data_IF_872922309995
#
_entry.id   IF_872922309995
#
_cell.length_a   1.000
_cell.length_b   1.000
_cell.length_c   1.000
_cell.angle_alpha   90.00
_cell.angle_beta   90.00
_cell.angle_gamma   90.00
#
_symmetry.space_group_name_H-M   'P 1'
#
loop_
_entity.id
_entity.type
_entity.pdbx_description
1 polymer ?
#
# COMPACT_ATOMS: atom_id res chain seq x y z
N UNK A 1 -2.58 16.22 4.44
CA UNK A 1 -2.86 16.08 5.82
C UNK A 1 -2.42 15.00 6.51
N UNK A 2 -1.15 14.43 7.07
CA UNK A 2 -0.99 13.34 7.77
C UNK A 2 -1.45 13.35 9.30
N UNK A 3 -2.65 13.05 9.27
CA UNK A 3 -3.47 12.76 10.59
C UNK A 3 -3.11 11.09 10.77
N UNK A 4 -2.73 10.60 11.68
CA UNK A 4 -2.93 9.06 12.61
C UNK A 4 -4.14 9.06 13.55
N UNK A 5 -4.88 8.52 12.82
CA UNK A 5 -6.09 8.18 13.82
C UNK A 5 -5.67 6.78 14.71
N UNK A 6 -6.06 7.00 16.03
CA UNK A 6 -6.09 5.75 16.67
C UNK A 6 -7.06 5.32 17.29
N UNK A 7 -7.24 4.16 17.48
CA UNK A 7 -8.21 3.31 18.11
C UNK A 7 -7.44 2.05 18.84
N UNK A 8 -8.28 1.97 19.98
CA UNK A 8 -7.55 1.22 21.61
C UNK A 8 -8.84 0.64 21.49
N UNK A 9 -8.73 -1.02 22.29
CA UNK A 9 -9.84 -1.71 22.93
C UNK A 9 -9.21 -1.97 24.46
N UNK A 10 -9.92 -1.40 25.53
CA UNK A 10 -9.02 -1.62 26.86
C UNK A 10 -9.36 -3.00 27.07
N UNK A 11 -10.38 -3.27 27.17
CA UNK A 11 -11.05 -4.90 27.54
C UNK A 11 -9.85 -5.93 26.92
N UNK A 12 -8.53 -5.95 25.89
CA UNK A 12 -8.09 -7.18 25.32
C UNK A 12 -7.18 -6.30 25.04
N UNK A 13 -6.58 -4.85 25.50
CA UNK A 13 -5.56 -3.99 24.92
C UNK A 13 -4.92 -4.00 23.53
N UNK A 14 -6.09 -4.22 22.78
CA UNK A 14 -5.81 -4.17 21.40
C UNK A 14 -5.41 -2.56 20.75
N UNK A 15 -4.65 -2.17 20.25
CA UNK A 15 -4.51 -0.93 19.44
C UNK A 15 -4.54 -0.84 17.98
N UNK A 16 -4.66 -0.09 17.43
CA UNK A 16 -4.87 0.12 16.16
C UNK A 16 -4.63 2.02 15.98
N UNK A 17 -3.50 1.70 14.91
CA UNK A 17 -2.68 3.09 14.33
C UNK A 17 -3.05 3.09 12.74
N UNK A 18 -4.11 4.24 12.27
CA UNK A 18 -4.52 4.59 10.96
C UNK A 18 -4.13 5.62 10.11
N UNK A 19 -3.39 5.60 8.95
CA UNK A 19 -3.52 6.47 8.26
C UNK A 19 -4.64 6.74 6.76
N UNK A 20 -5.54 7.18 6.52
CA UNK A 20 -6.36 7.36 6.04
C UNK A 20 -5.93 7.98 4.80
N UNK A 21 -5.54 8.17 3.72
CA UNK A 21 -5.85 9.15 2.72
C UNK A 21 -6.65 8.79 1.53
N UNK A 22 -7.10 9.58 0.99
CA UNK A 22 -8.81 9.18 0.19
C UNK A 22 -9.09 10.77 -0.57
N UNK A 23 -8.77 11.04 -1.51
CA UNK A 23 -9.18 12.30 -2.36
C UNK A 23 -9.80 11.60 -3.76
N UNK A 24 -11.12 11.97 -2.93
CA UNK A 24 -12.27 11.63 -4.45
C UNK A 24 -11.78 10.14 -5.03
N UNK A 25 -12.49 9.95 -6.49
CA UNK A 25 -11.99 8.72 -7.21
C UNK A 25 -10.59 9.47 -8.23
N UNK A 26 -9.93 9.95 -7.39
CA UNK A 26 -8.10 10.13 -7.22
C UNK A 26 -7.47 9.05 -7.26
N UNK A 27 -7.61 8.90 -5.23
CA UNK A 27 -6.84 8.15 -5.27
C UNK A 27 -6.87 7.45 -3.56
N UNK A 28 -6.83 6.40 -3.41
CA UNK A 28 -7.47 5.63 -2.05
C UNK A 28 -6.08 4.83 -1.60
N UNK A 29 -6.10 4.95 -0.19
CA UNK A 29 -4.78 4.78 0.27
C UNK A 29 -4.94 4.53 1.88
N UNK A 30 -5.42 3.42 2.55
CA UNK A 30 -5.58 3.28 3.73
C UNK A 30 -4.59 2.54 4.52
N UNK A 31 -4.02 3.02 5.67
CA UNK A 31 -2.84 1.88 6.43
C UNK A 31 -3.16 1.78 7.29
N UNK A 32 -3.17 0.15 8.11
CA UNK A 32 -3.21 -0.02 9.51
C UNK A 32 -1.89 -0.67 10.09
N UNK A 33 -1.58 -0.21 11.44
CA UNK A 33 -0.66 -0.47 11.83
C UNK A 33 -0.82 -1.17 13.52
N UNK A 34 -0.57 -2.76 13.66
CA UNK A 34 -1.14 -3.11 14.94
C UNK A 34 -0.34 -4.45 15.42
N UNK A 35 -0.28 -4.45 16.65
CA UNK A 35 0.80 -5.71 17.07
C UNK A 35 1.73 -5.81 16.27
N UNK A 36 2.42 -5.10 16.15
CA UNK A 36 3.78 -4.99 15.19
C UNK A 36 3.46 -5.13 13.58
N UNK A 37 2.59 -5.66 13.43
CA UNK A 37 2.08 -5.64 11.75
C UNK A 37 1.82 -4.00 11.47
N UNK A 38 1.84 -4.10 9.56
CA UNK A 38 1.63 -3.25 9.11
C UNK A 38 0.90 -3.34 7.53
N UNK A 39 -0.25 -2.88 7.74
CA UNK A 39 -1.04 -3.49 6.09
C UNK A 39 -1.33 -1.90 5.88
N UNK A 40 -1.40 -1.99 4.28
CA UNK A 40 -2.13 -0.94 3.36
C UNK A 40 -3.46 -2.04 2.53
N UNK A 41 -4.58 -0.97 2.65
CA UNK A 41 -5.39 -1.34 1.71
C UNK A 41 -5.48 -0.30 0.41
N UNK A 42 -5.44 -0.57 -0.84
CA UNK A 42 -5.22 0.00 -2.08
C UNK A 42 -3.96 1.25 -1.80
N UNK A 43 -2.94 1.12 -2.85
CA UNK A 43 -2.15 1.91 -3.84
C UNK A 43 -2.83 3.10 -4.53
N UNK A 44 -3.53 3.61 -4.04
CA UNK A 44 -3.88 5.30 -5.13
C UNK A 44 -2.65 5.81 -5.09
N UNK A 45 -2.42 6.12 -4.07
CA UNK A 45 -1.16 6.77 -3.62
C UNK A 45 -0.50 6.80 -2.52
N UNK A 46 1.54 6.35 -2.90
CA UNK A 46 2.11 5.92 -2.35
C UNK A 46 2.60 6.51 -0.79
N UNK A 47 1.95 7.09 0.17
CA UNK A 47 1.97 7.51 1.53
C UNK A 47 3.48 7.27 2.04
N UNK A 48 3.95 7.85 2.82
CA UNK A 48 4.76 7.86 3.73
C UNK A 48 4.62 6.47 4.56
N UNK A 49 3.36 6.52 5.16
CA UNK A 49 3.20 5.21 6.12
C UNK A 49 2.55 3.97 5.05
N UNK A 50 1.97 3.91 3.98
CA UNK A 50 1.96 3.03 2.96
C UNK A 50 2.94 2.39 2.85
N UNK A 51 4.08 2.86 2.47
CA UNK A 51 5.85 2.19 1.83
C UNK A 51 6.50 1.85 3.15
N UNK A 52 5.50 1.66 4.40
CA UNK A 52 6.08 1.21 5.69
C UNK A 52 5.44 -0.19 5.43
N UNK A 53 4.26 -0.42 5.28
CA UNK A 53 3.38 -1.67 5.12
C UNK A 53 4.24 -3.03 4.10
N UNK A 54 4.02 -4.16 4.50
CA UNK A 54 4.95 -5.69 3.85
C UNK A 54 3.88 -6.20 3.35
N UNK A 55 2.40 -6.00 3.43
CA UNK A 55 1.03 -6.65 3.01
C UNK A 55 0.40 -5.54 2.58
N UNK A 56 0.20 -5.36 1.52
CA UNK A 56 -0.55 -4.66 0.88
C UNK A 56 -1.69 -5.19 -0.09
N UNK A 57 -3.15 -4.65 0.13
CA UNK A 57 -4.28 -5.47 -0.33
C UNK A 57 -5.09 -4.68 -1.26
N UNK A 58 -4.88 -4.57 -2.70
CA UNK A 58 -5.45 -4.02 -3.82
C UNK A 58 -6.65 -4.92 -3.85
N UNK A 59 -7.78 -3.61 -3.67
CA UNK A 59 -9.41 -4.07 -4.05
C UNK A 59 -10.23 -4.57 -5.27
N UNK A 60 -9.54 -3.04 -6.25
CA UNK A 60 -9.60 -3.76 -7.88
C UNK A 60 -8.27 -2.81 -8.84
N UNK A 61 -8.28 -3.09 -10.10
CA UNK A 61 -7.47 -2.60 -11.47
C UNK A 61 -8.24 -0.94 -11.10
N UNK A 62 -8.50 -0.43 -10.59
CA UNK A 62 -8.78 1.01 -11.24
C UNK A 62 -7.75 1.55 -10.45
N UNK A 63 -7.16 2.92 -11.32
CA UNK A 63 -6.02 3.61 -11.04
C UNK A 63 -5.83 4.29 -10.12
N UNK A 64 -7.19 4.59 -9.21
CA UNK A 64 -7.04 5.72 -7.75
C UNK A 64 -6.77 4.46 -6.84
N UNK A 65 -7.08 2.90 -7.28
CA UNK A 65 -6.66 2.02 -5.90
C UNK A 65 -5.59 1.12 -6.21
N UNK A 66 -4.82 1.53 -7.68
CA UNK A 66 -3.52 0.59 -7.81
C UNK A 66 -2.55 1.65 -8.60
N UNK A 67 -3.00 2.69 -8.86
CA UNK A 67 -2.00 3.29 -10.03
C UNK A 67 -0.23 3.64 -9.13
N UNK A 68 -0.01 3.38 -7.68
CA UNK A 68 1.50 3.94 -7.44
C UNK A 68 1.51 2.74 -6.83
N UNK A 69 1.27 1.30 -7.64
CA UNK A 69 1.65 0.15 -7.07
C UNK A 69 3.49 0.01 -7.24
N UNK A 70 3.84 0.67 -8.50
CA UNK A 70 4.84 0.17 -9.00
C UNK A 70 5.96 1.28 -8.30
N UNK A 71 5.33 2.76 -8.30
CA UNK A 71 6.23 3.14 -6.99
C UNK A 71 5.99 3.24 -5.74
N UNK A 72 5.24 2.38 -4.83
CA UNK A 72 5.38 1.64 -3.54
C UNK A 72 6.54 0.50 -3.96
N UNK A 73 6.66 -0.39 -4.74
CA UNK A 73 7.66 -1.42 -5.05
C UNK A 73 8.95 -1.01 -5.12
N UNK A 74 9.36 0.06 -5.90
CA UNK A 74 10.49 1.16 -5.92
C UNK A 74 10.93 1.81 -4.91
N UNK A 75 10.01 2.71 -4.06
CA UNK A 75 10.66 3.34 -2.95
C UNK A 75 10.71 2.26 -1.69
N UNK A 76 10.36 0.78 -1.60
CA UNK A 76 10.60 0.26 -0.86
C UNK A 76 11.95 -0.85 -1.00
N UNK A 77 12.05 -0.83 -2.11
CA UNK A 77 13.43 -1.49 -2.66
C UNK A 77 14.93 -0.17 -2.66
N UNK A 78 14.59 1.05 -2.95
CA UNK A 78 15.35 1.88 -2.34
C UNK A 78 15.94 2.19 -1.28
N UNK A 79 14.70 1.83 -0.60
CA UNK A 79 15.09 1.86 1.12
C UNK A 79 15.35 0.43 1.73
N UNK A 80 16.01 -0.22 1.04
CA UNK A 80 16.93 -1.82 0.86
C UNK A 80 15.68 -2.35 2.30
N UNK A 81 14.11 -2.39 2.02
CA UNK A 81 13.49 -3.16 2.73
C UNK A 81 12.70 -4.40 2.21
N UNK A 82 12.59 -5.58 3.16
CA UNK A 82 12.15 -6.54 2.55
C UNK A 82 10.89 -6.37 1.65
N UNK A 83 10.99 -7.49 0.62
CA UNK A 83 9.90 -7.28 -0.53
C UNK A 83 8.10 -7.19 0.30
N UNK A 84 7.77 -6.39 0.14
CA UNK A 84 5.63 -6.68 0.32
C UNK A 84 5.40 -7.72 0.08
N UNK A 85 4.20 -8.35 0.29
CA UNK A 85 3.11 -9.51 0.02
C UNK A 85 2.18 -8.59 -0.41
N UNK A 86 1.75 -8.33 -2.27
CA UNK A 86 0.81 -7.75 -2.55
C UNK A 86 -0.41 -8.77 -2.94
N UNK A 87 -1.92 -8.85 -2.14
CA UNK A 87 -2.77 -9.31 -2.36
C UNK A 87 -4.15 -8.75 -3.02
N UNK A 88 -4.35 -9.10 -4.06
CA UNK A 88 -5.30 -8.69 -5.40
C UNK A 88 -6.26 -9.93 -5.86
N UNK A 89 -7.52 -9.60 -6.39
CA UNK A 89 -8.41 -10.18 -7.33
C UNK A 89 -7.45 -11.10 -8.23
N UNK A 90 -7.76 -12.36 -9.14
CA UNK A 90 -7.23 -12.81 -9.44
C UNK A 90 -7.40 -12.52 -11.06
N UNK A 91 -7.80 -12.05 -11.64
CA UNK A 91 -7.83 -11.49 -13.06
C UNK A 91 -7.44 -9.90 -13.18
N UNK A 92 -6.49 -9.28 -12.34
CA UNK A 92 -6.01 -8.24 -12.74
C UNK A 92 -4.58 -8.69 -12.05
N UNK A 93 -4.13 -9.91 -11.36
CA UNK A 93 -3.01 -10.64 -11.09
C UNK A 93 -2.16 -9.97 -11.76
N UNK A 94 -1.66 -10.21 -13.23
CA UNK A 94 -1.02 -10.69 -13.81
C UNK A 94 -0.88 -9.27 -14.64
N UNK A 95 -2.00 -8.04 -14.42
CA UNK A 95 -1.68 -7.29 -15.75
C UNK A 95 -0.83 -6.47 -14.33
N UNK A 96 -1.24 -6.33 -12.94
CA UNK A 96 -0.26 -5.55 -11.78
C UNK A 96 1.30 -6.28 -12.12
N UNK A 97 1.65 -7.22 -12.08
CA UNK A 97 3.20 -8.00 -12.67
C UNK A 97 3.38 -7.60 -13.53
N UNK A 98 3.05 -7.51 -14.72
CA UNK A 98 3.30 -6.79 -15.96
C UNK A 98 3.64 -5.26 -15.78
N UNK A 99 2.85 -4.06 -14.79
CA UNK A 99 2.80 -3.22 -14.71
C UNK A 99 4.06 -2.88 -14.54
N UNK A 100 4.45 -3.66 -13.02
CA UNK A 100 5.69 -3.55 -12.21
C UNK A 100 6.88 -3.95 -13.14
N UNK A 101 6.62 -4.93 -14.08
CA UNK A 101 8.22 -5.41 -15.11
C UNK A 101 8.39 -3.92 -15.90
N UNK A 102 7.39 -3.63 -16.77
CA UNK A 102 7.53 -3.04 -17.70
C UNK A 102 8.05 -0.89 -16.77
N UNK A 103 7.46 -1.04 -16.15
CA UNK A 103 8.00 0.27 -14.96
C UNK A 103 10.20 -0.16 -15.13
N UNK A 104 10.45 -1.22 -14.35
CA UNK A 104 11.10 -1.70 -13.97
C UNK A 104 12.56 -1.90 -15.32
N UNK A 105 12.04 -2.45 -16.31
CA UNK A 105 12.64 -2.37 -17.65
C UNK A 105 12.89 -1.06 -18.12
N UNK A 106 12.17 -0.27 -17.83
CA UNK A 106 12.45 1.23 -18.18
C UNK A 106 13.49 2.24 -17.01
N UNK A 107 13.89 1.28 -16.11
CA UNK A 107 15.12 1.89 -15.48
C UNK A 107 16.63 1.95 -16.16
N UNK A 108 17.11 3.13 -16.26
CA UNK A 108 18.24 3.15 -16.12
C UNK A 108 19.35 2.43 -15.66
N UNK A 109 20.13 1.99 -16.52
CA UNK A 109 21.72 1.25 -15.83
C UNK A 109 22.96 1.71 -15.70
#
# INVERSE_FOLDING_TARGET
MNQEFHIGFPATGQEYFLNCWSVSGLESCVTVRTGGSRFAFDIGHATRSSINCDRVFITHGHVDHCGALAKHVSQRDMRAMTPATYYCPQDIQETLKNICKSYAAMAER
#
